data_IF_619272952405
#
_entry.id   IF_619272952405
#
_cell.length_a   1.000
_cell.length_b   1.000
_cell.length_c   1.000
_cell.angle_alpha   90.00
_cell.angle_beta   90.00
_cell.angle_gamma   90.00
#
_symmetry.space_group_name_H-M   'P 1'
#
loop_
_entity.id
_entity.type
_entity.pdbx_description
1 polymer ?
#
# COMPACT_ATOMS: atom_id res chain seq x y z
N UNK A 1 19.40 -9.18 13.25
CA UNK A 1 18.29 -9.73 12.29
C UNK A 1 17.90 -8.36 11.71
N UNK A 2 18.36 -8.04 9.87
CA UNK A 2 17.74 -7.20 8.98
C UNK A 2 16.29 -7.19 9.08
N UNK A 3 15.58 -6.11 9.74
CA UNK A 3 14.01 -5.98 9.60
C UNK A 3 14.29 -5.23 7.77
N UNK A 4 13.43 -6.84 7.02
CA UNK A 4 13.08 -6.77 5.92
C UNK A 4 11.69 -6.29 5.50
N UNK A 5 11.79 -4.83 5.99
CA UNK A 5 10.27 -4.39 5.74
C UNK A 5 10.83 -4.10 4.16
N UNK A 6 9.69 -4.30 3.64
CA UNK A 6 9.48 -4.03 2.07
C UNK A 6 8.24 -3.40 1.62
N UNK A 7 8.06 -2.13 0.58
CA UNK A 7 7.14 -1.70 0.57
C UNK A 7 6.18 -1.73 -0.74
N UNK A 8 5.16 -1.59 -1.38
CA UNK A 8 4.89 -2.56 -2.72
C UNK A 8 3.56 -1.82 -2.69
N UNK A 9 3.67 -0.82 -3.84
CA UNK A 9 2.64 0.27 -4.86
C UNK A 9 2.34 -0.68 -5.64
N UNK A 10 1.02 -0.55 -5.88
CA UNK A 10 0.09 -0.85 -7.03
C UNK A 10 -1.31 0.35 -7.07
N UNK A 11 -1.67 0.45 -8.31
CA UNK A 11 -1.98 1.25 -9.10
C UNK A 11 -3.32 0.31 -8.77
N UNK A 12 -4.81 1.06 -8.22
CA UNK A 12 -5.87 0.57 -8.60
C UNK A 12 -7.11 1.79 -9.01
N UNK A 13 -7.98 0.83 -10.19
CA UNK A 13 -8.75 1.95 -11.02
C UNK A 13 -9.97 1.73 -10.24
N UNK A 14 -10.41 2.85 -10.10
CA UNK A 14 -11.86 2.65 -9.32
C UNK A 14 -13.15 2.74 -10.33
N UNK A 15 -14.31 2.50 -9.65
CA UNK A 15 -15.53 1.66 -11.22
C UNK A 15 -15.54 3.30 -11.91
N UNK A 16 -15.50 4.53 -11.50
CA UNK A 16 -15.67 5.70 -11.83
C UNK A 16 -14.57 6.41 -12.79
N UNK A 17 -13.41 5.69 -12.87
CA UNK A 17 -12.51 5.66 -14.23
C UNK A 17 -11.21 6.68 -13.21
N UNK A 18 -11.26 6.72 -11.95
CA UNK A 18 -10.27 7.36 -10.90
C UNK A 18 -9.51 6.69 -10.64
N UNK A 19 -8.02 7.00 -10.59
CA UNK A 19 -6.91 6.15 -9.80
C UNK A 19 -7.00 6.30 -8.50
N UNK A 20 -6.15 5.01 -7.78
CA UNK A 20 -6.18 4.99 -6.37
C UNK A 20 -4.81 4.46 -6.32
N UNK A 21 -3.72 4.65 -5.56
CA UNK A 21 -2.57 4.43 -5.08
C UNK A 21 -2.86 3.96 -4.21
N UNK A 22 -2.21 2.05 -3.66
CA UNK A 22 -2.41 1.51 -2.81
C UNK A 22 -1.15 1.26 -2.45
N UNK A 23 -0.11 1.56 -1.27
CA UNK A 23 1.26 1.17 -0.76
C UNK A 23 0.73 -0.26 0.54
N UNK A 24 1.57 -1.09 0.52
CA UNK A 24 1.67 -2.22 1.43
C UNK A 24 2.57 -2.01 1.49
N UNK A 25 2.76 -2.21 3.21
CA UNK A 25 3.55 -2.63 3.90
C UNK A 25 3.72 -4.16 4.29
N UNK A 26 5.43 -4.43 4.13
CA UNK A 26 5.01 -6.34 4.24
C UNK A 26 6.16 -6.17 5.14
N UNK A 27 6.24 -7.55 6.50
CA UNK A 27 6.94 -8.03 7.31
C UNK A 27 7.49 -8.81 7.13
N UNK A 28 8.96 -9.18 6.70
CA UNK A 28 9.10 -10.86 6.64
C UNK A 28 8.02 -11.52 5.54
N UNK A 29 7.40 -10.99 4.29
CA UNK A 29 6.56 -11.36 3.31
C UNK A 29 5.22 -11.45 3.55
N UNK A 30 4.54 -11.35 5.23
CA UNK A 30 3.47 -11.16 5.33
C UNK A 30 3.11 -9.49 5.52
N UNK A 31 1.77 -9.10 4.86
CA UNK A 31 0.86 -7.99 5.13
C UNK A 31 0.97 -6.76 7.01
N UNK A 32 1.69 -6.44 6.61
CA UNK A 32 1.78 -5.44 8.16
C UNK A 32 0.76 -4.29 8.01
N UNK A 33 0.65 -3.87 6.58
CA UNK A 33 -0.45 -2.84 6.81
C UNK A 33 -0.52 -2.19 5.18
N UNK A 34 -1.57 -1.74 4.96
CA UNK A 34 -1.81 -1.08 3.65
C UNK A 34 -2.86 -0.06 3.76
N UNK A 35 -2.38 1.03 2.82
CA UNK A 35 -2.64 2.37 2.81
C UNK A 35 -3.36 2.53 1.47
N UNK A 36 -4.15 3.06 0.97
CA UNK A 36 -5.30 3.53 -0.34
C UNK A 36 -5.06 5.00 0.28
N UNK A 37 -4.22 5.94 -1.02
CA UNK A 37 -4.52 6.68 -1.54
C UNK A 37 -5.46 7.17 -2.59
N UNK A 38 -6.93 8.31 -2.27
CA UNK A 38 -7.32 8.15 -3.44
C UNK A 38 -7.27 9.75 -4.04
N UNK A 39 -6.55 10.04 -5.46
CA UNK A 39 -6.12 11.16 -6.18
C UNK A 39 -7.01 12.07 -6.15
N UNK A 40 -8.40 11.90 -6.28
CA UNK A 40 -9.77 12.51 -6.64
C UNK A 40 -10.00 13.06 -5.31
N UNK A 41 -10.20 12.88 -4.27
CA UNK A 41 -10.98 13.25 -2.81
C UNK A 41 -9.91 13.43 -2.08
N UNK A 42 -8.04 13.28 -2.51
CA UNK A 42 -7.00 13.86 -1.73
C UNK A 42 -7.02 12.89 -0.30
N UNK A 43 -7.84 11.81 0.20
CA UNK A 43 -7.79 11.45 1.10
C UNK A 43 -7.10 9.80 1.14
N UNK A 44 -6.65 9.40 2.40
CA UNK A 44 -6.34 8.06 2.48
C UNK A 44 -6.95 7.28 3.46
N UNK A 45 -7.15 5.69 3.22
CA UNK A 45 -7.78 5.02 3.90
C UNK A 45 -7.08 3.89 4.19
N UNK A 46 -7.17 3.53 5.37
CA UNK A 46 -6.38 2.06 5.91
C UNK A 46 -7.24 0.88 5.75
N UNK A 47 -6.47 -0.16 5.36
CA UNK A 47 -6.88 -1.51 4.99
C UNK A 47 -6.36 -2.52 6.21
N UNK A 48 -7.19 -2.55 7.17
CA UNK A 48 -6.93 -3.20 8.08
C UNK A 48 -7.03 -4.92 8.26
N UNK A 49 -7.96 -5.35 7.00
CA UNK A 49 -8.61 -6.54 6.40
C UNK A 49 -7.20 -7.34 6.00
N UNK A 50 -6.67 -7.25 5.89
CA UNK A 50 -5.07 -7.45 5.10
C UNK A 50 -3.94 -8.24 5.97
N UNK A 51 -4.28 -7.10 7.36
CA UNK A 51 -3.03 -7.55 8.41
C UNK A 51 -2.84 -8.96 8.54
N UNK A 52 -1.26 -9.63 8.59
CA UNK A 52 -1.05 -10.77 8.77
C UNK A 52 -1.39 -11.87 7.58
N UNK A 53 -1.90 -11.36 6.44
CA UNK A 53 -1.69 -12.48 5.74
C UNK A 53 -0.31 -12.44 4.39
N UNK A 54 -0.13 -13.57 4.18
CA UNK A 54 0.90 -13.85 3.37
C UNK A 54 0.54 -12.61 1.80
N UNK A 55 1.74 -12.11 1.69
CA UNK A 55 1.85 -11.60 0.07
C UNK A 55 1.82 -12.22 -0.77
N UNK A 56 1.51 -12.14 -1.98
CA UNK A 56 1.76 -13.39 -3.07
C UNK A 56 2.47 -11.74 -4.28
N UNK A 57 3.61 -12.28 -4.43
CA UNK A 57 4.30 -11.43 -5.20
C UNK A 57 3.71 -11.66 -6.98
N UNK A 58 3.87 -10.50 -7.07
CA UNK A 58 3.08 -10.43 -8.48
C UNK A 58 4.07 -9.37 -9.84
N UNK A 59 3.88 -10.39 -11.15
CA UNK A 59 4.77 -9.36 -11.95
C UNK A 59 4.51 -7.75 -11.62
N UNK A 60 3.52 -7.58 -11.43
CA UNK A 60 2.89 -5.96 -11.61
C UNK A 60 3.07 -5.07 -10.28
N UNK A 61 4.14 -5.95 -9.31
CA UNK A 61 4.43 -5.24 -8.65
C UNK A 61 5.41 -4.33 -8.48
N UNK A 62 4.96 -2.96 -8.17
CA UNK A 62 5.73 -1.43 -8.42
C UNK A 62 6.63 -1.24 -7.27
N UNK A 63 7.95 -1.29 -6.91
CA UNK A 63 8.68 -1.10 -5.66
C UNK A 63 8.17 0.30 -4.55
N UNK A 64 7.87 0.56 -3.63
CA UNK A 64 8.29 1.80 -3.54
C UNK A 64 9.04 1.89 -1.86
N UNK A 65 8.82 2.87 -0.97
CA UNK A 65 9.60 2.85 0.48
C UNK A 65 8.97 3.40 1.52
N UNK A 66 9.29 4.06 2.61
CA UNK A 66 9.05 4.65 3.70
C UNK A 66 7.61 6.02 3.46
N UNK A 67 8.82 6.62 3.14
CA UNK A 67 8.77 8.39 2.79
C UNK A 67 7.56 7.91 2.08
N UNK A 68 6.84 7.11 0.67
CA UNK A 68 5.55 7.61 0.21
C UNK A 68 4.74 6.71 0.95
N UNK A 69 5.45 5.65 1.84
CA UNK A 69 3.91 5.42 2.86
C UNK A 69 3.78 6.59 3.67
N UNK A 70 4.61 7.36 4.31
CA UNK A 70 4.24 8.31 5.59
C UNK A 70 3.31 9.32 4.64
N UNK A 71 3.83 9.32 3.34
CA UNK A 71 3.25 10.70 3.01
C UNK A 71 1.79 10.81 2.99
N UNK A 72 1.57 9.15 2.50
CA UNK A 72 -0.32 8.53 2.30
C UNK A 72 -0.73 8.88 3.70
N UNK A 73 0.30 8.27 4.58
CA UNK A 73 -0.13 8.17 5.88
C UNK A 73 -0.85 9.29 6.47
N UNK A 74 -0.09 10.63 6.18
CA UNK A 74 -0.25 11.97 6.41
C UNK A 74 -2.27 12.73 5.98
N UNK A 75 -2.71 11.77 4.94
CA UNK A 75 -4.31 11.76 4.47
C UNK A 75 -5.10 11.25 5.07
N UNK A 76 -4.69 10.23 6.20
CA UNK A 76 -5.94 9.69 6.96
C UNK A 76 -6.64 10.86 7.83
#
# INVERSE_FOLDING_TARGET
MRDHLSYIKKYVWLPYGEKMVQIILLDQGKIKKAICFNEHVQKSFSVTDLLGMEYLVSNFDIPSNEKEFLDFEAYL
#
